data_IF_396855371949
#
_entry.id   IF_396855371949
#
_cell.length_a   1.000
_cell.length_b   1.000
_cell.length_c   1.000
_cell.angle_alpha   90.00
_cell.angle_beta   90.00
_cell.angle_gamma   90.00
#
_symmetry.space_group_name_H-M   'P 1'
#
loop_
_entity.id
_entity.type
_entity.pdbx_description
1 polymer ?
#
# COMPACT_ATOMS: atom_id res chain seq x y z
N UNK A 1 -2.99 -2.43 -11.45
CA UNK A 1 -2.41 -2.43 -10.17
C UNK A 1 -2.88 -3.39 -9.30
N UNK A 2 -4.51 -3.21 -9.21
CA UNK A 2 -5.12 -4.12 -7.76
C UNK A 2 -4.95 -5.55 -7.94
N UNK A 3 -5.01 -6.56 -9.35
CA UNK A 3 -4.67 -8.12 -9.75
C UNK A 3 -3.41 -7.66 -9.30
N UNK A 4 -2.31 -7.28 -9.94
CA UNK A 4 -1.03 -7.52 -9.43
C UNK A 4 -0.78 -7.50 -7.69
N UNK A 5 -1.77 -6.63 -6.73
CA UNK A 5 -1.16 -6.27 -5.98
C UNK A 5 -2.03 -7.72 -4.43
N UNK A 6 -3.15 -8.49 -5.41
CA UNK A 6 -4.12 -9.64 -5.24
C UNK A 6 -2.97 -10.72 -5.25
N UNK A 7 -2.17 -10.81 -6.22
CA UNK A 7 -1.19 -12.01 -6.93
C UNK A 7 0.01 -11.64 -5.36
N UNK A 8 0.75 -10.76 -5.12
CA UNK A 8 1.38 -10.13 -4.12
C UNK A 8 1.28 -10.58 -2.58
N UNK A 9 -0.37 -10.38 -2.49
CA UNK A 9 -0.70 -10.93 -1.08
C UNK A 9 -0.81 -12.34 -1.34
N UNK A 10 -1.40 -13.18 -1.82
CA UNK A 10 -1.56 -14.59 -2.22
C UNK A 10 -0.45 -15.25 -2.03
N UNK A 11 0.27 -14.38 -3.53
CA UNK A 11 2.01 -14.90 -2.69
C UNK A 11 2.56 -15.22 -1.19
N UNK A 12 2.38 -14.29 -0.65
CA UNK A 12 3.10 -13.88 0.84
C UNK A 12 1.97 -14.52 1.93
N UNK A 13 0.74 -15.03 1.36
CA UNK A 13 -0.16 -15.59 1.92
C UNK A 13 -0.79 -14.25 3.43
N UNK A 14 -0.66 -13.30 2.67
CA UNK A 14 -1.45 -11.71 3.57
C UNK A 14 -2.77 -11.58 3.70
N UNK A 15 -3.59 -11.21 4.67
CA UNK A 15 -5.08 -10.76 4.81
C UNK A 15 -5.11 -9.77 3.80
N UNK A 16 -6.10 -10.18 2.87
CA UNK A 16 -6.90 -9.54 2.01
C UNK A 16 -7.67 -8.13 2.08
N UNK A 17 -7.27 -8.12 3.70
CA UNK A 17 -7.66 -6.40 3.78
C UNK A 17 -6.37 -5.62 3.26
N UNK A 18 -5.30 -6.07 3.12
CA UNK A 18 -4.30 -5.14 2.68
C UNK A 18 -4.28 -4.80 1.69
N UNK A 19 -4.69 -5.41 0.91
CA UNK A 19 -5.13 -4.99 -0.35
C UNK A 19 -6.25 -3.62 -0.58
N UNK A 20 -6.82 -3.42 0.17
CA UNK A 20 -7.20 -2.28 0.29
C UNK A 20 -7.16 -1.26 0.91
N UNK A 21 -5.87 -1.55 1.90
CA UNK A 21 -5.10 -0.17 2.79
C UNK A 21 -4.38 0.11 1.51
N UNK A 22 -3.22 -0.66 0.89
CA UNK A 22 -2.64 -0.40 -0.43
C UNK A 22 -3.28 0.26 -0.92
N UNK A 23 -4.56 0.35 -1.85
CA UNK A 23 -5.20 0.65 -2.51
C UNK A 23 -5.66 1.93 -2.20
N UNK A 24 -6.28 2.30 -1.16
CA UNK A 24 -6.57 3.34 -0.40
C UNK A 24 -5.07 4.80 -0.23
N UNK A 25 -3.83 4.32 -0.09
CA UNK A 25 -2.93 4.27 0.11
C UNK A 25 -2.65 5.09 -1.83
N UNK A 26 -2.33 4.00 -2.19
CA UNK A 26 -1.50 4.50 -3.78
C UNK A 26 -3.07 5.72 -4.55
N UNK A 27 -4.27 5.45 -3.86
CA UNK A 27 -5.26 6.24 -4.33
C UNK A 27 -5.20 7.98 -3.92
N UNK A 28 -4.99 8.02 -2.19
CA UNK A 28 -4.58 9.04 -2.23
C UNK A 28 -3.01 9.79 -2.48
N UNK A 29 -2.57 9.13 -2.87
CA UNK A 29 -1.17 9.37 -3.07
C UNK A 29 -1.32 9.96 -4.52
N UNK A 30 -1.77 9.22 -5.94
CA UNK A 30 -2.02 10.01 -6.97
C UNK A 30 -2.85 11.34 -7.02
N UNK A 31 -3.91 11.40 -5.98
CA UNK A 31 -4.45 12.57 -5.98
C UNK A 31 -3.57 13.68 -5.13
N UNK A 32 -2.56 13.35 -4.98
CA UNK A 32 -1.67 14.28 -4.53
C UNK A 32 -0.61 14.84 -5.35
N UNK A 33 -0.15 13.50 -6.04
CA UNK A 33 0.64 13.87 -7.13
C UNK A 33 0.02 14.09 -8.94
N UNK A 34 -1.43 14.49 -8.61
CA UNK A 34 -2.09 14.93 -9.94
C UNK A 34 -2.17 16.52 -9.61
N UNK A 35 -1.76 17.28 -8.15
CA UNK A 35 -1.26 18.71 -8.19
C UNK A 35 -0.05 19.11 -8.59
N UNK A 36 0.47 17.89 -8.87
CA UNK A 36 2.20 18.62 -9.08
C UNK A 36 2.62 17.78 -9.92
N UNK A 37 2.29 18.39 -11.65
CA UNK A 37 2.24 18.12 -13.03
C UNK A 37 3.96 17.92 -13.32
N UNK A 38 4.70 16.48 -13.06
CA UNK A 38 5.62 16.43 -13.48
C UNK A 38 6.71 14.89 -13.04
N UNK A 39 5.57 13.91 -12.56
CA UNK A 39 6.09 12.31 -12.55
C UNK A 39 5.62 11.05 -12.59
N UNK A 40 5.32 11.01 -13.80
CA UNK A 40 4.32 9.75 -14.13
C UNK A 40 5.56 8.65 -14.24
N UNK A 41 6.33 8.10 -13.58
CA UNK A 41 7.45 6.82 -13.70
C UNK A 41 7.16 5.79 -12.10
N UNK A 42 6.99 6.73 -11.52
CA UNK A 42 6.93 6.05 -10.10
C UNK A 42 6.28 5.16 -9.23
N UNK A 43 4.23 5.56 -9.71
CA UNK A 43 3.43 5.83 -8.81
C UNK A 43 3.34 4.03 -8.58
N UNK A 44 3.52 3.52 -9.79
CA UNK A 44 3.04 2.14 -9.41
C UNK A 44 3.40 1.26 -8.25
N UNK A 45 4.62 2.05 -7.66
CA UNK A 45 5.13 1.02 -6.45
C UNK A 45 4.74 1.36 -4.91
N UNK A 46 4.62 2.53 -5.17
CA UNK A 46 3.76 2.82 -3.80
C UNK A 46 2.88 2.61 -2.73
N UNK A 47 1.58 1.52 -3.71
CA UNK A 47 0.97 0.68 -3.16
C UNK A 47 1.32 -0.35 -2.76
N UNK A 48 2.96 -0.91 -2.64
CA UNK A 48 3.31 -2.13 -1.97
C UNK A 48 4.82 -1.73 -1.02
N UNK A 49 4.86 -0.45 -0.45
CA UNK A 49 6.05 -0.37 0.34
C UNK A 49 5.17 -0.42 1.57
N UNK A 50 4.06 0.09 1.89
CA UNK A 50 3.13 0.06 3.49
C UNK A 50 3.05 -1.47 3.54
N UNK A 51 2.76 -2.58 2.45
CA UNK A 51 2.50 -3.60 2.98
C UNK A 51 3.33 -4.59 3.74
N UNK A 52 4.92 -4.27 3.73
CA UNK A 52 6.08 -4.15 4.78
C UNK A 52 5.46 -3.96 5.97
N UNK A 53 4.75 -3.01 6.36
CA UNK A 53 4.75 -3.03 8.07
C UNK A 53 3.74 -2.81 8.39
N UNK A 54 2.61 -3.12 8.24
CA UNK A 54 1.65 -3.16 8.69
C UNK A 54 1.33 -4.82 9.13
N UNK A 55 1.51 -6.23 8.88
CA UNK A 55 1.01 -7.43 9.11
C UNK A 55 2.91 -8.07 9.32
N UNK A 56 3.48 -7.88 8.29
CA UNK A 56 4.74 -8.44 8.72
C UNK A 56 6.14 -7.98 7.67
N UNK A 57 7.33 -8.25 8.08
CA UNK A 57 8.00 -7.69 7.49
C UNK A 57 8.64 -8.43 6.73
N UNK A 58 8.29 -8.27 5.15
CA UNK A 58 8.52 -8.99 4.16
C UNK A 58 10.24 -7.65 3.79
N UNK A 59 11.27 -8.93 3.53
CA UNK A 59 12.67 -7.99 3.27
C UNK A 59 13.00 -7.18 1.92
N UNK A 60 13.22 -6.32 1.93
CA UNK A 60 13.44 -4.91 1.05
C UNK A 60 14.09 -5.68 -0.48
N UNK A 61 14.63 -6.50 0.15
CA UNK A 61 15.50 -7.57 -0.74
C UNK A 61 14.17 -8.41 -2.16
N UNK A 62 13.36 -8.99 -1.14
CA UNK A 62 11.97 -9.78 -1.59
C UNK A 62 11.34 -8.97 -2.30
N UNK A 63 11.06 -7.24 -2.18
CA UNK A 63 10.08 -6.35 -2.54
C UNK A 63 10.75 -6.11 -4.22
N UNK A 64 11.85 -5.75 -3.76
CA UNK A 64 13.21 -5.32 -5.11
C UNK A 64 12.84 -6.65 -6.21
N UNK A 65 13.01 -7.64 -5.94
CA UNK A 65 12.91 -8.91 -6.57
C UNK A 65 11.60 -9.14 -7.42
N UNK A 66 10.82 -8.72 -6.69
CA UNK A 66 9.25 -8.72 -7.32
C UNK A 66 8.95 -7.87 -8.45
N UNK A 67 10.18 -6.68 -8.37
CA UNK A 67 9.85 -5.84 -9.07
C UNK A 67 10.33 -5.72 -10.48
N UNK A 68 11.01 -7.11 -10.40
CA UNK A 68 11.97 -7.93 -11.63
C UNK A 68 13.31 -6.96 -12.02
N UNK A 69 13.73 -6.54 -10.98
CA UNK A 69 15.09 -5.34 -10.99
C UNK A 69 14.64 -3.83 -11.54
N UNK A 70 13.36 -3.72 -11.75
CA UNK A 70 13.19 -2.46 -12.02
C UNK A 70 13.47 -1.22 -10.81
N UNK A 71 13.45 -1.35 -9.30
CA UNK A 71 13.51 -0.58 -8.50
C UNK A 71 14.95 -1.31 -7.31
N UNK A 72 15.55 -0.19 -6.81
CA UNK A 72 16.71 -0.78 -5.94
C UNK A 72 15.96 -0.41 -4.57
N UNK A 73 16.24 -1.09 -3.77
CA UNK A 73 16.04 -0.77 -2.78
C UNK A 73 16.31 0.89 -1.70
N UNK A 74 17.25 1.42 -2.46
CA UNK A 74 16.88 3.12 -2.37
C UNK A 74 15.74 3.34 -2.81
N UNK A 75 15.54 2.95 -3.81
CA UNK A 75 14.38 3.53 -4.47
C UNK A 75 13.18 3.01 -3.79
N UNK A 76 12.62 1.72 -3.13
CA UNK A 76 12.02 2.07 -2.70
C UNK A 76 11.71 2.34 -1.10
N UNK A 77 13.03 2.79 -1.05
CA UNK A 77 12.65 4.15 0.82
C UNK A 77 12.56 4.85 0.34
N UNK A 78 13.12 5.57 -0.48
CA UNK A 78 12.88 7.13 -1.26
C UNK A 78 11.21 7.41 -1.41
N UNK A 79 10.91 6.43 -2.42
CA UNK A 79 9.20 6.34 -2.32
C UNK A 79 8.51 6.19 -1.20
N UNK A 80 8.92 5.03 0.04
CA UNK A 80 8.16 5.05 0.84
C UNK A 80 8.43 6.35 1.90
N UNK A 81 9.09 7.23 2.10
CA UNK A 81 9.39 8.30 2.67
C UNK A 81 8.54 9.65 1.51
N UNK A 82 8.53 10.08 0.40
CA UNK A 82 7.71 10.70 -0.02
C UNK A 82 5.80 10.46 -0.04
N UNK A 83 5.82 9.57 0.12
CA UNK A 83 4.11 9.15 0.03
C UNK A 83 3.99 9.11 1.54
N UNK A 84 5.28 9.05 2.21
CA UNK A 84 5.01 9.12 4.23
C UNK A 84 4.36 10.63 4.52
N UNK A 85 5.27 11.30 3.62
CA UNK A 85 5.14 13.08 3.50
C UNK A 85 3.96 13.34 2.98
N UNK A 86 3.66 13.12 1.81
CA UNK A 86 2.36 13.28 0.64
C UNK A 86 0.97 13.08 1.62
N UNK A 87 0.65 11.67 2.86
CA UNK A 87 0.17 11.62 3.53
C UNK A 87 -0.36 11.77 4.66
N UNK A 88 0.70 12.79 5.29
CA UNK A 88 0.61 13.79 6.64
C UNK A 88 0.61 12.52 7.30
N UNK A 89 1.39 11.60 7.60
CA UNK A 89 1.28 10.28 8.14
C UNK A 89 -0.06 9.69 9.06
N UNK A 90 -1.03 10.05 7.94
CA UNK A 90 -2.45 9.72 8.28
C UNK A 90 -2.76 7.86 8.08
N UNK A 91 -2.00 6.98 8.37
CA UNK A 91 -1.29 5.65 7.82
C UNK A 91 -2.69 4.69 8.74
N UNK A 92 -3.79 5.46 9.18
CA UNK A 92 -5.36 4.74 9.56
C UNK A 92 -5.96 5.18 8.20
N UNK A 93 -6.39 4.32 7.32
CA UNK A 93 -7.52 4.29 6.29
C UNK A 93 -9.03 3.69 7.29
N UNK A 94 -10.05 4.87 7.21
CA UNK A 94 -11.39 3.66 7.28
C UNK A 94 -11.12 2.08 6.89
N UNK A 95 -11.16 0.89 6.89
CA UNK A 95 -11.33 -0.28 6.13
C UNK A 95 -12.75 -0.80 6.14
N UNK A 96 -13.05 -0.98 4.76
CA UNK A 96 -14.66 -1.82 4.62
C UNK A 96 -15.04 -2.93 6.04
N UNK A 97 -13.45 -3.39 6.09
CA UNK A 97 -13.53 -4.81 7.23
C UNK A 97 -13.37 -4.25 8.54
N UNK A 98 -13.07 -2.94 8.99
CA UNK A 98 -12.93 -2.08 10.42
C UNK A 98 -14.60 -1.71 10.50
N UNK A 99 -15.22 -1.02 9.40
CA UNK A 99 -16.71 -0.90 9.27
C UNK A 99 -17.66 -2.52 9.61
N UNK A 100 -17.72 -3.20 8.51
CA UNK A 100 -18.13 -4.69 8.95
C UNK A 100 -17.81 -4.75 10.18
N UNK A 101 -16.86 -5.04 10.83
CA UNK A 101 -16.63 -5.40 12.43
C UNK A 101 -17.39 -4.41 13.18
N UNK A 102 -18.03 -3.26 13.31
CA UNK A 102 -18.78 -2.34 13.67
C UNK A 102 -20.17 -2.46 13.53
N UNK A 103 -20.38 -3.01 12.44
CA UNK A 103 -21.87 -3.25 12.36
C UNK A 103 -21.96 -4.46 12.74
N UNK A 104 -21.69 -5.56 12.47
CA UNK A 104 -21.67 -6.54 13.90
C UNK A 104 -21.86 -6.50 15.32
N UNK A 105 -20.75 -5.74 15.71
CA UNK A 105 -20.80 -5.84 17.21
C UNK A 105 -22.17 -4.74 17.18
N UNK A 106 -22.83 -4.10 16.64
CA UNK A 106 -24.42 -3.28 16.89
C UNK A 106 -25.06 -4.07 16.64
N UNK A 107 -24.59 -5.36 15.83
CA UNK A 107 -26.12 -6.55 15.78
C UNK A 107 -26.64 -6.74 17.34
N UNK A 108 -27.65 -6.94 17.80
CA UNK A 108 -28.05 -7.69 19.03
C UNK A 108 -28.22 -8.84 18.80
N UNK A 109 -27.10 -9.84 19.63
CA UNK A 109 -27.26 -11.36 19.26
C UNK A 109 -28.50 -11.46 20.31
#
# INVERSE_FOLDING_TARGET
>A
ICVWLYNVVDHFNLPREIVCISLNYFDRFMATLSTSSNSSSSSSICGVTKLQKITQPISLSTLAGLSRGLFSQLDIITMETILLKSLHWKLHPPTLHSYISLMLRLIPT
#
